data_IF_775157207994
#
_entry.id   IF_775157207994
#
_cell.length_a   1.000
_cell.length_b   1.000
_cell.length_c   1.000
_cell.angle_alpha   90.00
_cell.angle_beta   90.00
_cell.angle_gamma   90.00
#
_symmetry.space_group_name_H-M   'P 1'
#
loop_
_entity.id
_entity.type
_entity.pdbx_description
1 polymer ?
#
# COMPACT_ATOMS: atom_id res chain seq x y z
N UNK A 1 -43.78 36.30 -37.50
CA UNK A 1 -42.05 35.97 -37.27
C UNK A 1 -42.15 35.77 -35.61
N UNK A 2 -42.80 35.35 -35.13
CA UNK A 2 -42.36 34.61 -33.54
C UNK A 2 -42.56 33.12 -33.64
N UNK A 3 -42.89 32.15 -34.08
CA UNK A 3 -42.87 30.46 -33.66
C UNK A 3 -41.35 30.21 -33.62
N UNK A 4 -39.89 30.86 -34.82
CA UNK A 4 -38.71 30.40 -34.55
C UNK A 4 -37.96 30.88 -33.80
N UNK A 5 -38.43 32.27 -33.08
CA UNK A 5 -37.10 32.76 -31.67
C UNK A 5 -37.63 31.92 -30.93
N UNK A 6 -38.93 31.71 -29.91
CA UNK A 6 -39.34 30.65 -28.63
C UNK A 6 -38.36 29.10 -29.18
N UNK A 7 -38.52 28.52 -30.43
CA UNK A 7 -38.22 27.39 -30.93
C UNK A 7 -36.21 27.32 -30.42
N UNK A 8 -35.83 28.48 -30.91
CA UNK A 8 -34.39 28.96 -31.00
C UNK A 8 -33.90 28.92 -28.88
N UNK A 9 -34.25 29.66 -28.43
CA UNK A 9 -34.78 29.79 -26.74
C UNK A 9 -34.71 28.57 -26.21
N UNK A 10 -36.00 27.64 -26.51
CA UNK A 10 -36.45 26.48 -25.87
C UNK A 10 -35.10 25.62 -26.18
N UNK A 11 -34.32 25.38 -27.13
CA UNK A 11 -33.84 24.13 -27.44
C UNK A 11 -32.27 25.27 -27.08
N UNK A 12 -32.10 26.28 -26.98
CA UNK A 12 -30.81 26.59 -25.80
C UNK A 12 -30.79 26.40 -24.63
N UNK A 13 -31.85 26.46 -24.27
CA UNK A 13 -32.30 26.24 -22.17
C UNK A 13 -31.68 24.62 -21.79
N UNK A 14 -32.61 24.17 -23.26
CA UNK A 14 -32.08 22.70 -23.00
C UNK A 14 -31.13 22.45 -22.96
N UNK A 15 -30.00 22.45 -24.14
CA UNK A 15 -28.96 22.07 -24.78
C UNK A 15 -27.84 22.27 -23.47
N UNK A 16 -28.20 24.02 -22.69
CA UNK A 16 -27.42 23.62 -21.67
C UNK A 16 -28.27 23.39 -20.62
N UNK A 17 -28.95 22.73 -19.88
CA UNK A 17 -29.17 22.15 -18.85
C UNK A 17 -28.52 20.43 -19.41
N UNK A 18 -28.51 20.26 -20.35
CA UNK A 18 -27.71 18.80 -20.92
C UNK A 18 -26.18 18.63 -20.80
N UNK A 19 -26.02 19.83 -20.98
CA UNK A 19 -24.07 19.82 -21.26
C UNK A 19 -23.97 20.29 -19.22
N UNK A 20 -24.67 20.93 -18.69
CA UNK A 20 -24.83 20.95 -17.02
C UNK A 20 -24.85 19.78 -16.42
N UNK A 21 -25.94 18.91 -16.79
CA UNK A 21 -25.99 17.84 -16.14
C UNK A 21 -25.21 16.56 -16.84
N UNK A 22 -24.34 16.88 -18.08
CA UNK A 22 -23.18 15.92 -18.53
C UNK A 22 -21.84 16.20 -17.59
N UNK A 23 -22.03 17.63 -17.39
CA UNK A 23 -20.61 17.92 -16.53
C UNK A 23 -20.42 17.44 -15.05
N UNK A 24 -21.91 18.47 -14.58
CA UNK A 24 -22.10 17.70 -13.00
C UNK A 24 -22.08 16.13 -12.95
N UNK A 25 -22.62 14.70 -13.83
CA UNK A 25 -22.37 13.53 -13.77
C UNK A 25 -20.89 13.06 -13.78
N UNK A 26 -19.93 13.80 -14.27
CA UNK A 26 -18.98 13.51 -15.38
C UNK A 26 -18.01 13.64 -14.00
N UNK A 27 -18.19 14.81 -13.27
CA UNK A 27 -18.14 15.66 -11.83
C UNK A 27 -18.04 14.12 -10.96
N UNK A 28 -19.00 14.04 -10.55
CA UNK A 28 -19.25 12.98 -9.41
C UNK A 28 -18.89 12.07 -9.68
N UNK A 29 -18.80 11.39 -11.12
CA UNK A 29 -18.29 10.27 -11.42
C UNK A 29 -16.98 10.08 -10.79
N UNK A 30 -16.08 11.36 -11.31
CA UNK A 30 -14.53 11.31 -11.12
C UNK A 30 -14.62 11.38 -9.56
N UNK A 31 -15.30 12.19 -8.66
CA UNK A 31 -15.31 11.82 -6.82
C UNK A 31 -15.40 10.26 -6.59
N UNK A 32 -16.65 9.85 -7.09
CA UNK A 32 -17.03 8.08 -6.49
C UNK A 32 -15.79 7.12 -6.97
N UNK A 33 -15.10 7.40 -8.29
CA UNK A 33 -14.29 6.65 -8.76
C UNK A 33 -12.66 6.59 -7.72
N UNK A 34 -12.67 8.24 -7.65
CA UNK A 34 -11.02 8.25 -6.64
C UNK A 34 -11.70 7.92 -5.54
N UNK A 35 -12.79 8.32 -4.55
CA UNK A 35 -12.59 7.65 -3.42
C UNK A 35 -12.80 6.33 -3.59
N UNK A 36 -13.52 5.39 -4.36
CA UNK A 36 -13.14 4.53 -4.00
C UNK A 36 -12.13 3.20 -4.38
N UNK A 37 -11.40 4.52 -5.41
CA UNK A 37 -9.39 3.66 -5.20
C UNK A 37 -8.91 3.78 -3.71
N UNK A 38 -9.21 5.09 -3.19
CA UNK A 38 -8.79 5.50 -2.09
C UNK A 38 -9.20 4.22 -1.13
N UNK A 39 -10.90 3.79 -0.93
CA UNK A 39 -10.68 3.31 0.27
C UNK A 39 -10.46 1.63 -0.62
N UNK A 40 -10.32 1.06 -1.45
CA UNK A 40 -9.50 -0.10 -2.28
C UNK A 40 -8.19 -0.27 -1.82
N UNK A 41 -7.46 0.69 -1.80
CA UNK A 41 -5.89 0.91 -1.76
C UNK A 41 -5.58 0.94 0.00
N UNK A 42 -6.52 1.36 0.57
CA UNK A 42 -6.53 1.45 2.15
C UNK A 42 -6.51 0.04 2.86
N UNK A 43 -7.77 -0.12 2.57
CA UNK A 43 -8.02 -1.71 2.34
C UNK A 43 -6.80 -2.72 1.80
N UNK A 44 -6.87 -2.97 0.98
CA UNK A 44 -5.58 -3.67 0.53
C UNK A 44 -3.59 -3.77 1.28
N UNK A 45 -4.08 -1.95 2.14
CA UNK A 45 -2.39 -2.36 2.97
C UNK A 45 -3.30 -2.31 4.56
N UNK A 46 -4.23 -2.51 4.72
CA UNK A 46 -4.24 -2.74 6.10
C UNK A 46 -4.49 -4.21 6.44
N UNK A 47 -4.42 -5.10 5.17
CA UNK A 47 -4.36 -6.76 5.51
C UNK A 47 -3.14 -7.22 5.61
N UNK A 48 -2.35 -6.67 4.69
CA UNK A 48 -0.59 -7.00 5.36
C UNK A 48 -0.28 -6.00 6.09
N UNK A 49 -0.20 -5.15 7.02
CA UNK A 49 0.26 -4.18 8.13
C UNK A 49 0.11 -5.44 9.14
N UNK A 50 -0.53 -5.83 9.95
CA UNK A 50 -0.58 -6.75 11.04
C UNK A 50 0.52 -7.87 10.76
N UNK A 51 0.50 -8.29 9.43
CA UNK A 51 1.46 -9.80 9.34
C UNK A 51 2.72 -9.18 9.36
N UNK A 52 2.91 -8.16 8.62
CA UNK A 52 3.98 -6.79 8.52
C UNK A 52 4.53 -6.51 10.35
N UNK A 53 4.08 -6.46 10.76
CA UNK A 53 4.40 -5.93 12.50
C UNK A 53 4.28 -7.25 13.68
N UNK A 54 3.85 -8.11 13.25
CA UNK A 54 4.26 -9.30 13.62
C UNK A 54 5.82 -9.95 13.20
N UNK A 55 6.28 -10.06 12.20
CA UNK A 55 7.55 -10.31 11.61
C UNK A 55 8.51 -9.08 12.39
N UNK A 56 8.19 -8.20 11.77
CA UNK A 56 8.86 -6.95 12.60
C UNK A 56 9.80 -6.95 14.04
N UNK A 57 8.76 -7.33 14.75
CA UNK A 57 8.78 -7.59 16.17
C UNK A 57 8.86 -8.92 16.46
N UNK A 58 8.71 -9.93 15.94
CA UNK A 58 9.85 -10.93 15.91
C UNK A 58 11.19 -10.76 15.36
N UNK A 59 11.94 -9.94 14.39
CA UNK A 59 13.28 -10.21 13.45
C UNK A 59 13.59 -9.04 14.84
N UNK A 60 12.96 -8.48 15.27
CA UNK A 60 13.71 -7.12 15.72
C UNK A 60 13.82 -7.44 17.50
N UNK A 61 13.08 -8.76 17.82
CA UNK A 61 13.65 -9.54 19.17
C UNK A 61 14.52 -10.34 19.30
N UNK A 62 14.50 -11.34 18.10
CA UNK A 62 15.25 -12.61 17.72
C UNK A 62 17.35 -12.31 17.33
N UNK A 63 17.06 -11.39 16.22
CA UNK A 63 17.97 -11.04 15.13
C UNK A 63 18.66 -9.62 15.82
N UNK A 64 18.52 -8.68 15.50
CA UNK A 64 18.88 -6.99 15.53
C UNK A 64 18.08 -6.20 15.57
N UNK A 65 17.69 -5.11 16.50
CA UNK A 65 16.58 -4.22 16.80
C UNK A 65 17.03 -2.99 15.31
N UNK A 66 18.10 -2.82 15.41
CA UNK A 66 18.30 -1.72 14.15
C UNK A 66 18.30 -1.97 12.86
N UNK A 67 18.89 -3.11 12.16
CA UNK A 67 18.61 -3.76 10.96
C UNK A 67 16.60 -3.99 10.68
N UNK A 68 16.64 -4.25 11.86
CA UNK A 68 14.78 -4.69 11.62
C UNK A 68 14.10 -3.23 11.42
N UNK A 69 14.60 -2.49 12.22
CA UNK A 69 13.78 -0.79 12.52
C UNK A 69 14.06 -0.59 10.66
N UNK A 70 15.24 -0.48 10.10
CA UNK A 70 15.50 0.06 9.17
C UNK A 70 15.30 -0.85 8.14
N UNK A 71 14.83 -1.59 7.93
CA UNK A 71 14.06 -2.61 6.63
C UNK A 71 12.22 -2.36 7.37
N UNK A 72 11.78 -2.18 8.14
CA UNK A 72 11.09 -1.61 8.35
C UNK A 72 10.56 -0.43 8.50
N UNK A 73 11.45 0.58 8.02
CA UNK A 73 10.99 1.94 7.58
C UNK A 73 11.05 1.85 5.71
N UNK A 74 12.11 1.17 5.52
CA UNK A 74 12.24 0.56 3.43
C UNK A 74 10.81 0.24 3.43
N UNK A 75 10.22 -0.52 4.08
CA UNK A 75 8.74 -1.38 3.78
C UNK A 75 7.49 -0.27 3.46
N UNK A 76 7.73 0.79 4.88
CA UNK A 76 6.54 2.06 4.76
C UNK A 76 6.79 2.59 3.82
N UNK A 77 8.16 3.01 3.14
CA UNK A 77 8.58 3.84 2.29
C UNK A 77 7.84 3.09 1.10
N UNK A 78 8.34 2.19 0.39
CA UNK A 78 7.43 1.56 -0.11
C UNK A 78 6.30 1.47 -0.65
N UNK A 79 5.69 1.48 0.99
CA UNK A 79 3.83 1.14 0.27
C UNK A 79 3.55 2.90 0.42
N UNK A 80 4.35 3.90 0.87
CA UNK A 80 4.03 5.48 0.52
C UNK A 80 4.11 5.78 -0.96
N UNK A 81 5.31 4.76 -1.53
CA UNK A 81 5.25 5.03 -2.82
C UNK A 81 4.45 4.62 -3.70
N UNK A 82 3.90 3.46 -3.40
CA UNK A 82 2.74 2.83 -3.70
C UNK A 82 1.49 3.65 -3.87
N UNK A 83 0.74 4.37 -2.20
CA UNK A 83 -0.22 5.09 -2.62
C UNK A 83 0.06 6.77 -3.90
N UNK A 84 1.30 6.81 -3.47
CA UNK A 84 1.70 7.96 -4.64
C UNK A 84 1.46 7.41 -6.21
N UNK A 85 2.18 6.51 -6.60
CA UNK A 85 2.26 5.96 -7.55
C UNK A 85 0.63 5.65 -8.19
N UNK A 86 -0.37 5.31 -7.20
CA UNK A 86 -1.79 5.18 -7.68
C UNK A 86 -2.19 6.52 -7.78
N UNK A 87 -1.68 7.87 -7.76
CA UNK A 87 -2.56 9.06 -8.04
C UNK A 87 -2.38 9.68 -9.49
N UNK A 88 -0.65 9.06 -10.06
CA UNK A 88 -0.66 10.06 -11.06
C UNK A 88 -0.86 8.80 -12.51
N UNK A 89 -0.70 7.58 -12.48
CA UNK A 89 -1.04 6.68 -13.77
C UNK A 89 -1.23 5.31 -12.99
N UNK A 90 -2.64 4.53 -13.96
CA UNK A 90 -2.98 3.13 -13.08
C UNK A 90 -2.04 1.82 -13.27
N UNK A 91 -0.80 2.27 -14.23
CA UNK A 91 0.25 1.37 -15.10
C UNK A 91 1.11 1.40 -14.22
N UNK A 92 1.90 1.81 -13.32
CA UNK A 92 2.82 2.09 -12.35
C UNK A 92 2.50 1.02 -11.43
N UNK A 93 1.75 0.44 -10.58
CA UNK A 93 0.93 -0.14 -9.68
C UNK A 93 2.14 -1.76 -9.16
N UNK A 94 2.69 -2.19 -10.21
CA UNK A 94 3.42 -3.00 -9.63
C UNK A 94 4.96 -2.92 -9.63
N UNK A 95 5.41 -2.10 -9.50
CA UNK A 95 6.93 -1.84 -9.14
C UNK A 95 7.08 -1.57 -7.41
N UNK A 96 6.24 -0.95 -7.29
CA UNK A 96 6.45 -0.96 -5.62
C UNK A 96 5.79 -1.83 -4.71
N UNK A 97 4.84 -2.28 -5.57
CA UNK A 97 4.04 -3.51 -4.85
C UNK A 97 5.14 -4.78 -4.81
N UNK A 98 5.77 -5.40 -5.62
CA UNK A 98 7.09 -6.25 -5.63
C UNK A 98 7.79 -5.87 -5.42
N UNK A 99 8.51 -4.32 -4.86
CA UNK A 99 9.49 -3.94 -3.73
C UNK A 99 8.96 -4.10 -2.55
N UNK A 100 8.26 -3.89 -2.07
CA UNK A 100 7.31 -4.04 -0.75
C UNK A 100 7.56 -5.84 -0.55
N UNK A 101 7.16 -6.09 -1.10
CA UNK A 101 6.91 -8.10 -1.09
C UNK A 101 8.13 -8.60 -0.89
N UNK A 102 9.48 -8.12 -1.18
CA UNK A 102 10.70 -8.13 -1.39
C UNK A 102 10.91 -7.84 0.01
N UNK A 103 11.18 -6.95 0.16
CA UNK A 103 11.46 -6.21 2.01
C UNK A 103 10.63 -7.33 2.86
N UNK A 104 9.26 -7.94 2.66
CA UNK A 104 8.87 -8.38 4.15
C UNK A 104 9.34 -9.86 3.74
N UNK A 105 9.74 -10.45 2.35
CA UNK A 105 10.22 -11.54 2.54
C UNK A 105 11.54 -11.68 3.12
N UNK A 106 12.33 -10.70 3.12
CA UNK A 106 13.53 -10.40 3.67
C UNK A 106 13.41 -10.70 5.35
N UNK A 107 12.61 -9.58 5.74
CA UNK A 107 11.83 -9.50 7.14
C UNK A 107 12.24 -11.08 7.62
N UNK A 108 10.86 -11.51 6.99
CA UNK A 108 10.52 -13.35 7.22
C UNK A 108 11.54 -13.95 7.10
N UNK A 109 12.60 -13.82 6.55
CA UNK A 109 13.73 -14.44 6.49
C UNK A 109 14.86 -14.46 8.17
N UNK A 110 14.73 -12.71 8.65
CA UNK A 110 15.55 -12.75 9.53
C UNK A 110 14.89 -12.99 11.02
N UNK A 111 13.27 -13.46 11.24
CA UNK A 111 12.50 -13.67 11.83
C UNK A 111 13.02 -15.09 11.80
N UNK A 112 12.69 -15.74 10.72
CA UNK A 112 13.03 -17.32 10.68
C UNK A 112 14.67 -17.56 11.26
N UNK A 113 15.75 -16.82 10.87
CA UNK A 113 16.67 -17.51 10.98
C UNK A 113 17.00 -16.83 12.73
N UNK A 114 16.46 -15.53 13.25
CA UNK A 114 16.66 -15.18 14.73
C UNK A 114 15.66 -16.19 15.50
N UNK A 115 15.22 -17.14 15.38
CA UNK A 115 14.11 -18.09 15.97
C UNK A 115 14.93 -19.20 15.80
N UNK A 116 15.56 -19.61 14.74
CA UNK A 116 15.96 -21.03 14.54
C UNK A 116 17.35 -20.59 15.54
N UNK A 117 18.16 -19.82 15.20
CA UNK A 117 19.71 -19.61 16.04
C UNK A 117 19.01 -19.63 17.78
N UNK A 118 17.71 -19.12 18.36
CA UNK A 118 17.23 -19.23 19.56
C UNK A 118 17.01 -20.47 20.15
N UNK A 119 16.50 -21.41 19.52
CA UNK A 119 16.11 -22.53 19.38
C UNK A 119 16.72 -23.64 19.18
N UNK A 120 17.83 -24.06 18.44
CA UNK A 120 19.75 -24.30 18.31
C UNK A 120 20.25 -24.01 19.92
N UNK A 121 20.37 -22.79 20.20
CA UNK A 121 21.13 -22.50 21.30
C UNK A 121 20.39 -22.96 22.54
N UNK A 122 19.12 -23.05 22.59
CA UNK A 122 18.39 -23.65 23.98
C UNK A 122 18.17 -25.08 23.59
N UNK A 123 17.86 -25.62 22.34
CA UNK A 123 17.67 -27.43 22.52
C UNK A 123 19.08 -27.91 22.31
N UNK A 124 20.28 -27.64 21.89
CA UNK A 124 21.41 -28.30 21.43
C UNK A 124 22.08 -27.79 22.87
N UNK A 125 22.05 -27.04 24.02
CA UNK A 125 22.47 -26.70 25.39
C UNK A 125 24.40 -26.15 24.65
N UNK A 126 24.46 -25.82 23.41
CA UNK A 126 25.70 -25.32 22.99
C UNK A 126 25.97 -23.78 23.23
N UNK A 127 26.25 -23.70 24.53
CA UNK A 127 26.75 -22.58 24.45
C UNK A 127 28.06 -22.69 23.68
N UNK A 128 27.44 -21.76 22.12
CA UNK A 128 28.76 -21.81 21.30
C UNK A 128 29.47 -20.58 21.72
N UNK A 129 29.53 -19.81 22.71
CA UNK A 129 30.51 -18.99 23.83
C UNK A 129 31.08 -19.98 24.61
N UNK A 130 30.97 -20.66 24.90
CA UNK A 130 31.40 -21.47 25.91
C UNK A 130 32.53 -22.72 25.25
N UNK A 131 32.30 -22.87 24.04
CA UNK A 131 33.21 -23.86 22.64
C UNK A 131 34.06 -22.76 21.95
N UNK A 132 34.19 -21.64 21.76
CA UNK A 132 34.82 -20.62 21.19
C UNK A 132 35.78 -20.44 22.38
N UNK A 133 35.29 -20.28 23.56
CA UNK A 133 36.28 -19.76 24.64
C UNK A 133 37.14 -21.17 25.49
N UNK A 134 36.90 -22.73 24.22
CA UNK A 134 37.75 -23.61 25.42
C UNK A 134 39.06 -23.70 24.00
#
# INVERSE_FOLDING_TARGET
MGASHWALLYREVVSGKAEAWSHWKASERHRMLTLFFLFSSRVNCSEYFPIFLAILWQAGLFFHQGLTAALGLLYLYSRYCYFMGYKESSSGRLAPMYFSAGVLWILIGLAAVGILHFLLSHHLGMNVLLFISL
#
